data_IF_420390164031
#
_entry.id   IF_420390164031
#
_cell.length_a   1.000
_cell.length_b   1.000
_cell.length_c   1.000
_cell.angle_alpha   90.00
_cell.angle_beta   90.00
_cell.angle_gamma   90.00
#
_symmetry.space_group_name_H-M   'P 1'
#
loop_
_entity.id
_entity.type
_entity.pdbx_description
1 polymer ?
#
# COMPACT_ATOMS: atom_id res chain seq x y z
N UNK A 1 -17.82 14.41 55.40
CA UNK A 1 -17.42 13.79 54.53
C UNK A 1 -16.77 13.93 53.43
N UNK A 2 -16.16 13.44 52.81
CA UNK A 2 -14.89 13.62 51.58
C UNK A 2 -15.05 12.18 50.94
N UNK A 3 -15.62 12.87 49.56
CA UNK A 3 -15.90 12.40 47.92
C UNK A 3 -14.06 11.16 47.71
N UNK A 4 -14.54 9.81 47.50
CA UNK A 4 -13.42 8.92 47.26
C UNK A 4 -12.80 8.89 46.25
N UNK A 5 -13.49 10.01 44.75
CA UNK A 5 -12.98 9.55 43.38
C UNK A 5 -12.50 11.50 43.02
N UNK A 6 -13.14 12.30 44.14
CA UNK A 6 -12.36 13.66 43.47
C UNK A 6 -11.74 14.52 44.57
N UNK A 7 -11.56 13.63 45.88
CA UNK A 7 -11.22 14.13 46.95
C UNK A 7 -11.92 15.19 47.76
N UNK A 8 -13.08 16.00 47.46
CA UNK A 8 -13.34 16.89 47.86
C UNK A 8 -14.45 17.26 48.63
N UNK A 9 -14.41 17.75 49.94
CA UNK A 9 -15.30 17.89 51.19
C UNK A 9 -17.28 18.31 50.51
N UNK A 10 -18.21 17.51 51.21
CA UNK A 10 -19.56 18.04 51.14
C UNK A 10 -20.53 16.69 50.13
N UNK A 11 -19.98 15.75 49.79
CA UNK A 11 -20.50 14.45 48.62
C UNK A 11 -19.83 13.06 48.89
N UNK A 12 -20.33 12.23 49.29
CA UNK A 12 -19.72 11.18 48.74
C UNK A 12 -19.84 10.68 47.26
N UNK A 13 -19.07 9.77 46.66
CA UNK A 13 -19.00 9.85 45.63
C UNK A 13 -19.98 9.37 44.78
N UNK A 14 -21.28 8.56 44.83
CA UNK A 14 -22.56 8.17 44.87
C UNK A 14 -23.64 9.34 44.42
N UNK A 15 -23.45 10.73 45.77
CA UNK A 15 -24.12 11.80 45.89
C UNK A 15 -23.04 12.61 44.81
N UNK A 16 -22.22 12.72 43.46
CA UNK A 16 -22.00 13.56 42.71
C UNK A 16 -23.29 13.91 42.55
N UNK A 17 -23.30 15.57 42.03
CA UNK A 17 -24.14 16.44 41.55
C UNK A 17 -24.12 16.05 39.90
N UNK A 18 -24.89 15.38 39.33
CA UNK A 18 -24.84 15.14 38.13
C UNK A 18 -25.41 16.43 37.24
N UNK A 19 -24.07 16.97 36.62
CA UNK A 19 -24.20 17.61 35.66
C UNK A 19 -24.83 16.95 34.80
N UNK A 20 -25.99 17.19 34.69
CA UNK A 20 -26.83 17.27 33.17
C UNK A 20 -26.11 17.19 31.75
N UNK A 21 -25.99 15.66 31.31
CA UNK A 21 -25.30 15.49 30.24
C UNK A 21 -26.14 16.80 28.90
N UNK A 22 -25.40 18.21 28.46
CA UNK A 22 -25.77 18.36 27.62
C UNK A 22 -25.71 17.72 26.53
N UNK A 23 -26.18 16.86 25.58
CA UNK A 23 -25.76 16.47 24.78
C UNK A 23 -25.07 17.64 23.67
N UNK A 24 -23.94 17.45 23.75
CA UNK A 24 -23.13 18.65 23.26
C UNK A 24 -22.31 17.44 22.24
N UNK A 25 -23.10 17.54 20.75
CA UNK A 25 -22.85 17.31 19.37
C UNK A 25 -21.29 16.70 19.54
N UNK A 26 -21.29 15.03 19.43
CA UNK A 26 -20.18 14.62 18.83
C UNK A 26 -19.93 14.96 17.67
N UNK A 27 -18.92 15.65 17.78
CA UNK A 27 -17.83 16.41 16.31
C UNK A 27 -17.08 15.21 16.05
N UNK A 28 -17.71 13.64 16.42
CA UNK A 28 -16.80 12.69 16.06
C UNK A 28 -17.39 11.96 14.65
N UNK A 29 -18.48 12.55 14.00
CA UNK A 29 -18.88 11.54 12.75
C UNK A 29 -19.15 12.06 11.47
N UNK A 30 -17.67 13.20 11.42
CA UNK A 30 -17.71 13.48 10.62
C UNK A 30 -16.20 13.56 9.21
N UNK A 31 -15.78 11.98 9.73
CA UNK A 31 -15.00 11.59 9.03
C UNK A 31 -15.31 9.84 8.81
N UNK A 32 -15.73 9.86 8.01
CA UNK A 32 -16.13 9.06 6.71
C UNK A 32 -17.21 8.46 6.14
N UNK A 33 -17.72 9.49 5.58
CA UNK A 33 -18.23 9.37 4.47
C UNK A 33 -17.22 9.70 2.78
N UNK A 34 -15.94 9.13 3.13
CA UNK A 34 -15.54 9.58 1.73
C UNK A 34 -16.43 8.62 1.02
N UNK A 35 -17.12 9.25 0.00
CA UNK A 35 -17.28 8.19 -1.28
C UNK A 35 -16.24 6.90 -1.23
N UNK A 36 -16.33 5.44 -1.03
CA UNK A 36 -15.42 4.53 -1.42
C UNK A 36 -15.04 5.15 -2.99
N UNK A 37 -14.13 5.60 -3.32
CA UNK A 37 -13.64 5.82 -4.75
C UNK A 37 -13.24 4.20 -4.69
N UNK A 38 -13.65 4.02 -6.18
CA UNK A 38 -13.47 2.64 -6.66
C UNK A 38 -11.85 3.09 -6.52
N UNK A 39 -10.97 1.84 -6.22
CA UNK A 39 -9.42 1.67 -5.78
C UNK A 39 -8.97 1.99 -7.50
N UNK A 40 -8.16 2.46 -7.77
CA UNK A 40 -7.41 2.41 -9.31
C UNK A 40 -5.69 2.48 -9.27
N UNK A 41 -5.42 2.05 -10.69
CA UNK A 41 -3.77 1.88 -11.03
C UNK A 41 -3.27 2.56 -10.02
N UNK A 42 -3.64 4.11 -10.58
CA UNK A 42 -2.63 5.02 -10.19
C UNK A 42 -2.62 5.59 -8.82
N UNK A 43 -3.65 4.76 -7.62
CA UNK A 43 -3.88 5.17 -6.46
C UNK A 43 -3.13 3.61 -5.69
N UNK A 44 -2.81 2.87 -6.74
CA UNK A 44 -1.81 2.00 -6.23
C UNK A 44 -0.32 1.74 -6.32
N UNK A 45 0.37 3.09 -7.69
CA UNK A 45 1.47 3.62 -7.70
C UNK A 45 2.12 4.88 -6.80
N UNK A 46 0.67 5.43 -6.49
CA UNK A 46 1.22 6.54 -5.19
C UNK A 46 0.93 5.84 -3.78
N UNK A 47 0.12 4.84 -3.88
CA UNK A 47 0.64 3.80 -2.02
C UNK A 47 2.17 3.50 -2.36
N UNK A 48 2.47 2.71 -3.57
CA UNK A 48 3.82 2.32 -3.63
C UNK A 48 4.77 3.26 -3.45
N UNK A 49 5.47 3.88 -2.36
CA UNK A 49 6.55 5.09 -1.98
C UNK A 49 7.65 3.81 -2.00
N UNK A 50 8.41 3.84 -3.46
CA UNK A 50 9.11 3.11 -3.23
C UNK A 50 10.55 3.77 -2.48
N UNK A 51 11.07 3.22 -1.39
CA UNK A 51 11.57 3.99 -0.43
C UNK A 51 12.97 3.50 -1.67
N UNK A 52 13.42 4.11 -2.56
CA UNK A 52 14.09 4.74 -3.99
C UNK A 52 15.01 2.94 -2.74
N UNK A 53 15.68 2.36 -4.06
CA UNK A 53 16.39 0.89 -3.83
C UNK A 53 17.36 1.61 -4.52
N UNK A 54 18.31 2.02 -3.58
CA UNK A 54 19.83 2.73 -3.92
C UNK A 54 20.53 1.22 -4.29
N UNK A 55 20.63 0.91 -5.17
CA UNK A 55 22.01 -0.24 -5.99
C UNK A 55 23.33 0.71 -5.58
N UNK A 56 24.53 0.48 -4.58
CA UNK A 56 25.38 0.94 -4.75
C UNK A 56 25.75 -0.14 -6.32
N UNK A 57 26.37 0.57 -7.29
CA UNK A 57 26.99 0.01 -8.23
C UNK A 57 28.54 -0.68 -7.17
N UNK A 58 28.36 -1.89 -7.35
CA UNK A 58 29.65 -3.15 -6.90
C UNK A 58 30.10 -2.68 -7.89
N UNK A 59 30.85 -2.40 -8.36
CA UNK A 59 32.18 -2.22 -9.20
C UNK A 59 33.62 -3.47 -8.88
N UNK A 60 33.33 -4.50 -9.27
CA UNK A 60 34.52 -5.23 -8.89
C UNK A 60 34.12 -6.67 -7.87
N UNK A 61 33.95 -7.95 -8.34
CA UNK A 61 33.87 -9.04 -7.94
C UNK A 61 33.48 -9.92 -8.24
N UNK A 62 34.16 -10.71 -9.10
CA UNK A 62 33.42 -12.05 -9.31
C UNK A 62 32.12 -12.46 -9.93
N UNK A 63 31.77 -12.74 -11.19
CA UNK A 63 31.48 -13.12 -11.48
C UNK A 63 29.69 -13.99 -10.38
N UNK A 64 28.74 -13.46 -10.23
CA UNK A 64 27.87 -14.20 -9.02
C UNK A 64 26.54 -14.94 -9.90
N UNK A 65 26.83 -14.92 -11.16
CA UNK A 65 25.58 -15.89 -12.39
C UNK A 65 26.70 -16.34 -12.98
N UNK A 66 26.11 -17.56 -12.90
CA UNK A 66 26.59 -18.79 -14.07
C UNK A 66 26.45 -18.58 -15.15
N UNK A 67 26.94 -18.24 -16.14
CA UNK A 67 26.20 -17.96 -17.79
C UNK A 67 26.50 -16.30 -17.92
N UNK A 68 26.29 -15.93 -18.96
CA UNK A 68 26.04 -14.87 -19.67
C UNK A 68 24.56 -13.91 -19.40
N UNK A 69 24.28 -13.07 -19.14
CA UNK A 69 22.85 -12.48 -18.81
C UNK A 69 22.40 -12.31 -19.92
N UNK A 70 21.26 -12.91 -20.58
CA UNK A 70 19.99 -12.32 -21.58
C UNK A 70 19.29 -11.20 -21.73
N UNK A 71 19.78 -9.96 -21.59
CA UNK A 71 19.19 -8.85 -21.63
C UNK A 71 18.00 -8.10 -22.74
N UNK A 72 17.28 -7.98 -22.93
CA UNK A 72 16.21 -8.00 -24.23
C UNK A 72 15.43 -6.50 -24.06
N UNK A 73 15.05 -5.33 -24.65
CA UNK A 73 14.74 -4.56 -24.84
C UNK A 73 13.32 -4.79 -25.02
N UNK A 74 12.30 -4.25 -23.91
CA UNK A 74 10.61 -4.28 -23.93
C UNK A 74 10.14 -2.74 -24.17
N UNK A 75 8.94 -2.74 -24.82
CA UNK A 75 8.62 -1.38 -24.49
C UNK A 75 7.14 -1.81 -23.90
N UNK A 76 7.31 -1.14 -22.77
CA UNK A 76 6.28 -0.97 -21.76
C UNK A 76 5.90 0.57 -21.31
N UNK A 77 4.12 0.72 -21.37
CA UNK A 77 3.81 2.19 -21.25
C UNK A 77 4.57 3.41 -21.95
N UNK A 78 4.75 3.07 -23.21
CA UNK A 78 5.36 3.89 -24.45
C UNK A 78 6.96 4.00 -24.05
N UNK A 79 7.87 3.68 -22.97
CA UNK A 79 9.10 3.53 -22.35
C UNK A 79 9.85 1.81 -23.06
N UNK A 80 11.10 2.10 -23.77
CA UNK A 80 11.86 0.82 -23.94
C UNK A 80 12.67 0.97 -22.67
N UNK A 81 12.34 -0.33 -21.99
CA UNK A 81 12.72 -0.45 -20.63
C UNK A 81 13.62 -1.66 -20.79
N UNK A 82 14.95 -1.57 -20.57
CA UNK A 82 15.99 -3.26 -20.55
C UNK A 82 15.72 -4.10 -19.42
N UNK A 83 15.68 -4.90 -19.67
CA UNK A 83 14.64 -6.32 -18.60
C UNK A 83 15.74 -7.45 -19.09
N UNK A 84 16.16 -8.46 -18.00
CA UNK A 84 16.54 -9.54 -17.86
C UNK A 84 15.21 -10.54 -18.14
N UNK A 85 15.89 -11.54 -18.96
CA UNK A 85 15.01 -12.81 -19.70
C UNK A 85 15.64 -14.17 -18.76
N UNK A 86 14.77 -14.48 -17.54
CA UNK A 86 14.94 -15.93 -16.60
C UNK A 86 14.37 -16.41 -16.82
N UNK A 87 14.81 -17.81 -17.68
CA UNK A 87 14.02 -19.24 -17.76
C UNK A 87 13.55 -19.64 -16.78
N UNK A 88 14.19 -19.70 -15.68
CA UNK A 88 13.96 -19.90 -14.41
C UNK A 88 12.56 -19.75 -13.31
N UNK A 89 12.09 -18.76 -14.25
CA UNK A 89 11.18 -17.93 -13.30
C UNK A 89 9.83 -17.90 -14.34
N UNK A 90 8.43 -18.60 -13.83
CA UNK A 90 7.33 -18.47 -14.49
C UNK A 90 6.64 -17.24 -14.27
N UNK A 91 7.28 -16.16 -13.68
CA UNK A 91 6.27 -14.69 -13.27
C UNK A 91 7.17 -13.85 -14.29
N UNK A 92 6.46 -12.25 -14.35
CA UNK A 92 7.24 -11.51 -14.83
C UNK A 92 7.04 -10.30 -14.07
N UNK A 93 8.22 -9.95 -13.33
CA UNK A 93 8.67 -8.72 -12.04
C UNK A 93 8.84 -7.78 -13.19
N UNK A 94 7.78 -6.94 -12.59
CA UNK A 94 8.29 -5.44 -13.29
C UNK A 94 7.62 -4.53 -12.13
N UNK A 95 8.99 -3.43 -11.97
CA UNK A 95 9.31 -2.20 -10.73
C UNK A 95 8.02 -1.50 -10.87
N UNK A 96 7.09 -1.32 -9.63
CA UNK A 96 5.76 -0.25 -10.12
C UNK A 96 5.94 1.00 -10.16
N UNK A 97 7.45 1.57 -9.62
CA UNK A 97 8.34 2.77 -10.93
C UNK A 97 7.67 2.79 -12.11
N UNK A 98 7.83 1.49 -13.01
CA UNK A 98 7.39 2.07 -14.02
C UNK A 98 6.11 2.39 -14.71
N UNK A 99 4.91 1.97 -13.55
CA UNK A 99 3.80 2.79 -13.45
C UNK A 99 3.67 4.37 -13.05
N UNK A 100 4.70 4.42 -11.96
CA UNK A 100 4.25 5.75 -11.67
C UNK A 100 5.06 6.32 -12.57
N UNK A 101 6.12 5.79 -13.21
CA UNK A 101 6.84 7.17 -14.63
C UNK A 101 5.79 7.37 -15.74
N UNK A 102 4.88 6.18 -15.74
CA UNK A 102 3.98 6.40 -16.93
C UNK A 102 3.13 7.12 -16.65
N UNK A 103 2.31 7.21 -15.61
CA UNK A 103 1.83 8.18 -15.08
C UNK A 103 1.69 9.45 -14.95
N UNK A 104 3.12 10.22 -14.39
CA UNK A 104 4.01 11.16 -15.19
C UNK A 104 4.50 11.61 -15.90
N UNK A 105 4.60 10.84 -17.31
CA UNK A 105 3.93 11.12 -18.93
C UNK A 105 2.99 11.18 -19.30
N UNK A 106 1.78 11.22 -18.76
CA UNK A 106 0.39 11.52 -18.59
C UNK A 106 -0.07 9.94 -19.55
N UNK A 107 0.57 8.97 -19.27
CA UNK A 107 -0.13 7.82 -19.90
C UNK A 107 -0.99 7.38 -19.16
N UNK A 108 -2.31 6.85 -19.43
CA UNK A 108 -3.50 6.62 -19.07
C UNK A 108 -3.41 5.39 -18.26
N UNK A 109 -2.84 4.85 -17.02
CA UNK A 109 -2.50 3.70 -16.48
C UNK A 109 -4.11 3.29 -15.85
N UNK A 110 -5.10 4.13 -15.67
CA UNK A 110 -6.14 4.27 -14.78
C UNK A 110 -6.94 3.58 -15.94
N UNK A 111 -6.93 3.26 -17.07
CA UNK A 111 -7.72 2.31 -18.05
C UNK A 111 -7.17 0.82 -17.16
N UNK A 112 -6.15 0.23 -16.77
CA UNK A 112 -6.58 -0.97 -16.14
C UNK A 112 -6.92 -1.29 -15.84
N UNK A 113 -7.65 -2.37 -15.51
CA UNK A 113 -9.38 -3.12 -14.80
C UNK A 113 -8.27 -3.85 -13.31
N UNK A 114 -9.29 -3.28 -12.76
CA UNK A 114 -8.88 -2.94 -11.25
C UNK A 114 -9.71 -4.43 -10.57
N UNK A 115 -8.65 -5.12 -9.85
CA UNK A 115 -9.29 -6.97 -9.33
C UNK A 115 -9.49 -6.48 -7.86
N UNK A 116 -10.79 -6.66 -7.62
CA UNK A 116 -11.62 -6.57 -5.97
C UNK A 116 -10.75 -7.40 -5.26
N UNK A 117 -10.85 -6.82 -4.12
CA UNK A 117 -10.27 -7.75 -3.04
C UNK A 117 -11.31 -9.07 -2.87
N UNK A 118 -12.69 -9.33 -3.16
CA UNK A 118 -13.28 -10.12 -2.81
C UNK A 118 -13.32 -11.33 -3.76
N UNK A 119 -12.75 -11.01 -5.12
CA UNK A 119 -12.00 -11.65 -6.23
C UNK A 119 -10.71 -12.30 -6.12
N UNK A 120 -9.99 -11.57 -5.34
CA UNK A 120 -8.53 -12.01 -5.09
C UNK A 120 -8.45 -13.44 -4.45
N UNK A 121 -7.96 -14.32 -4.93
CA UNK A 121 -7.70 -15.33 -4.25
C UNK A 121 -6.37 -15.29 -3.75
N UNK A 122 -6.11 -16.03 -2.30
CA UNK A 122 -4.69 -15.89 -1.02
C UNK A 122 -3.78 -16.42 -1.76
N UNK A 123 -2.93 -15.74 -2.18
CA UNK A 123 -1.27 -16.32 -2.62
C UNK A 123 -0.31 -16.36 -1.03
N UNK A 124 0.31 -17.76 -1.32
CA UNK A 124 0.88 -17.67 -0.05
C UNK A 124 2.40 -17.84 -0.47
N UNK A 125 3.67 -17.54 -0.27
CA UNK A 125 4.98 -17.60 -0.60
C UNK A 125 5.36 -18.81 -0.50
N UNK A 126 6.81 -19.02 -0.66
CA UNK A 126 7.45 -20.30 -0.51
C UNK A 126 7.42 -20.95 0.45
N UNK A 127 7.27 -20.20 1.74
CA UNK A 127 7.18 -21.10 3.29
C UNK A 127 5.29 -21.16 3.73
N UNK A 128 4.57 -20.72 2.74
CA UNK A 128 3.62 -20.86 3.16
C UNK A 128 3.07 -20.14 3.92
N UNK A 129 3.25 -18.86 4.33
CA UNK A 129 2.54 -17.81 4.66
C UNK A 129 1.87 -16.77 3.27
N UNK A 130 1.10 -16.41 4.12
CA UNK A 130 -0.09 -15.76 3.19
C UNK A 130 0.63 -14.48 2.57
N UNK A 131 0.33 -13.88 1.58
CA UNK A 131 0.85 -13.04 1.15
C UNK A 131 -0.09 -11.40 1.16
N UNK A 132 0.51 -10.34 1.44
CA UNK A 132 -0.45 -9.16 1.80
C UNK A 132 0.32 -8.02 0.31
N UNK A 133 -1.16 -7.68 -0.31
CA UNK A 133 -0.87 -6.93 -1.59
C UNK A 133 -1.55 -5.40 -1.55
N UNK A 134 -1.18 -4.87 -1.81
CA UNK A 134 -1.49 -3.42 -2.04
C UNK A 134 -2.85 -2.95 -2.91
N UNK A 135 -2.96 -4.37 -3.88
CA UNK A 135 -3.47 -4.10 -4.92
C UNK A 135 -3.40 -5.03 -6.36
N UNK A 136 -4.35 -5.27 -6.46
CA UNK A 136 -3.93 -6.14 -7.77
C UNK A 136 -4.82 -5.90 -8.69
N UNK A 137 -4.02 -5.49 -10.43
CA UNK A 137 -4.75 -5.25 -11.76
C UNK A 137 -4.69 -6.32 -12.94
N UNK A 138 -5.58 -6.08 -14.12
CA UNK A 138 -4.97 -7.01 -14.76
C UNK A 138 -4.59 -6.38 -15.63
N UNK A 139 -3.73 -7.11 -16.82
CA UNK A 139 -2.85 -6.10 -17.70
C UNK A 139 -3.30 -7.59 -18.81
#
# INVERSE_FOLDING_TARGET
MKCFNCSKFGHISRDRPQKRTQVRQTERERQKFELKKEPRASTFADKARSLGVRTKAVVNGKKLLIGEKTCSWINMTEEGILTILDTGLIIIIIPVGVFARAKEKSVDIDSLEVITYADLKPLYDVFDNKMEFLGAIKV
#
